data_IF_730100197309
#
_entry.id   IF_730100197309
#
_cell.length_a   1.000
_cell.length_b   1.000
_cell.length_c   1.000
_cell.angle_alpha   90.00
_cell.angle_beta   90.00
_cell.angle_gamma   90.00
#
_symmetry.space_group_name_H-M   'P 1'
#
loop_
_entity.id
_entity.type
_entity.pdbx_description
1 polymer ?
#
# COMPACT_ATOMS: atom_id res chain seq x y z
N UNK A 1 -2.50 1.60 -1.59
CA UNK A 1 -0.62 2.94 -1.66
C UNK A 1 -1.74 4.15 -0.93
N UNK A 2 -0.65 4.28 0.15
CA UNK A 2 -0.38 5.54 0.86
C UNK A 2 0.83 6.19 0.59
N UNK A 3 0.88 7.70 0.79
CA UNK A 3 2.00 8.05 0.96
C UNK A 3 2.27 9.05 1.98
N UNK A 4 2.93 8.79 3.01
CA UNK A 4 3.27 9.47 4.33
C UNK A 4 4.17 10.60 4.10
N UNK A 5 4.17 12.10 4.33
CA UNK A 5 5.02 12.65 3.97
C UNK A 5 5.32 13.64 5.36
N UNK A 6 6.81 13.79 5.61
CA UNK A 6 7.40 14.26 6.89
C UNK A 6 8.52 15.50 6.50
N UNK A 7 8.25 16.58 6.72
CA UNK A 7 8.60 17.82 6.16
C UNK A 7 9.43 18.60 6.90
N UNK A 8 10.55 18.74 7.00
CA UNK A 8 11.61 19.32 8.06
C UNK A 8 11.93 21.07 7.31
N UNK A 9 10.97 21.78 8.12
CA UNK A 9 11.04 23.63 7.79
C UNK A 9 12.33 24.31 8.12
N UNK A 10 13.37 23.24 9.48
CA UNK A 10 14.37 23.79 9.68
C UNK A 10 16.04 23.75 8.96
N UNK A 11 16.50 24.29 9.28
CA UNK A 11 18.44 24.85 8.82
C UNK A 11 18.77 23.43 9.03
N UNK A 12 18.53 22.63 9.97
CA UNK A 12 19.52 21.52 9.99
C UNK A 12 18.40 19.75 9.86
N UNK A 13 18.79 18.55 10.05
CA UNK A 13 18.29 17.36 9.90
C UNK A 13 17.62 17.70 11.19
N UNK A 14 16.55 16.31 10.77
CA UNK A 14 16.11 16.01 12.13
C UNK A 14 15.55 14.65 11.70
N UNK A 15 16.11 13.39 12.76
CA UNK A 15 15.38 12.68 12.87
C UNK A 15 14.36 12.21 13.90
N UNK A 16 13.41 11.72 12.85
CA UNK A 16 11.92 10.85 13.96
C UNK A 16 12.67 9.36 13.96
N UNK A 17 12.23 9.43 15.18
CA UNK A 17 12.57 7.94 16.12
C UNK A 17 11.09 7.21 16.22
N UNK A 18 11.07 6.26 15.88
CA UNK A 18 9.55 5.55 15.83
C UNK A 18 8.16 5.74 15.25
N UNK A 19 8.10 6.31 13.64
CA UNK A 19 7.62 6.44 12.69
C UNK A 19 6.61 5.20 13.20
N UNK A 20 5.64 4.92 13.31
CA UNK A 20 4.69 3.80 13.59
C UNK A 20 3.69 4.08 12.17
N UNK A 21 3.87 3.33 11.09
CA UNK A 21 2.43 2.94 10.19
C UNK A 21 2.12 1.59 10.25
N UNK A 22 1.03 1.66 10.53
CA UNK A 22 0.12 0.54 11.08
C UNK A 22 -1.20 0.35 10.87
N UNK A 23 -2.16 -0.75 11.06
CA UNK A 23 -3.46 -0.58 11.26
C UNK A 23 -4.14 -2.10 11.75
N UNK A 24 -5.06 -1.75 11.71
CA UNK A 24 -6.11 -3.18 11.97
C UNK A 24 -6.87 -4.24 10.67
N UNK A 25 -6.40 -5.05 10.59
CA UNK A 25 -6.76 -5.83 8.98
C UNK A 25 -8.23 -5.98 9.03
N UNK A 26 -9.03 -5.75 9.89
CA UNK A 26 -10.01 -6.02 9.99
C UNK A 26 -10.40 -7.76 9.89
N UNK A 27 -9.63 -8.64 10.54
CA UNK A 27 -10.25 -9.95 10.51
C UNK A 27 -10.23 -10.03 12.32
N UNK A 28 -9.97 -11.01 13.16
CA UNK A 28 -10.16 -11.64 14.45
C UNK A 28 -8.92 -11.86 15.06
N UNK A 29 -8.70 -12.44 15.98
CA UNK A 29 -8.48 -13.12 16.87
C UNK A 29 -7.12 -14.09 16.21
N UNK A 30 -7.94 -14.69 15.23
CA UNK A 30 -7.59 -15.98 13.99
C UNK A 30 -6.71 -15.43 13.02
N UNK A 31 -6.62 -13.96 12.77
CA UNK A 31 -5.18 -13.63 11.53
C UNK A 31 -4.26 -14.28 12.13
N UNK A 32 -3.82 -14.98 10.80
CA UNK A 32 -2.39 -15.48 10.42
C UNK A 32 -1.72 -14.96 9.08
N UNK A 33 -0.23 -14.93 9.86
CA UNK A 33 0.35 -14.63 8.53
C UNK A 33 0.81 -15.63 7.38
N UNK A 34 0.55 -15.83 6.18
CA UNK A 34 0.16 -16.99 5.40
C UNK A 34 1.40 -16.78 4.34
N UNK A 35 2.36 -15.98 4.45
CA UNK A 35 3.45 -15.81 3.46
C UNK A 35 4.11 -14.48 3.85
N UNK A 36 5.36 -14.73 4.03
CA UNK A 36 5.93 -13.40 3.38
C UNK A 36 7.05 -13.58 2.04
N UNK A 37 7.82 -12.71 2.01
CA UNK A 37 9.23 -11.95 0.98
C UNK A 37 9.99 -12.84 0.86
N UNK A 38 10.20 -13.49 1.72
CA UNK A 38 11.22 -14.92 1.46
C UNK A 38 10.67 -16.62 1.43
N UNK A 39 8.93 -16.11 1.39
CA UNK A 39 8.54 -17.37 1.05
C UNK A 39 8.01 -18.62 2.34
N UNK A 40 8.22 -17.86 3.87
CA UNK A 40 7.78 -18.26 4.87
C UNK A 40 6.30 -17.52 5.46
N UNK A 41 6.54 -17.83 6.94
CA UNK A 41 5.13 -17.38 7.66
C UNK A 41 5.39 -16.89 8.49
N UNK A 42 6.99 -16.55 8.90
CA UNK A 42 7.26 -15.88 10.28
C UNK A 42 7.38 -14.21 9.62
N UNK A 43 7.32 -13.28 10.00
CA UNK A 43 7.33 -11.70 10.15
C UNK A 43 8.70 -11.74 10.68
N UNK A 44 9.99 -11.27 9.92
CA UNK A 44 11.02 -10.93 10.05
C UNK A 44 11.44 -9.19 9.92
N UNK A 45 12.20 -8.90 10.13
CA UNK A 45 12.65 -7.19 9.96
C UNK A 45 13.24 -7.41 8.45
N UNK A 46 14.14 -8.28 8.03
CA UNK A 46 13.93 -8.42 6.56
C UNK A 46 12.74 -8.45 5.17
N UNK A 47 11.36 -9.29 6.13
CA UNK A 47 10.54 -9.05 4.81
C UNK A 47 9.99 -7.83 4.47
N UNK A 48 10.10 -7.43 2.91
CA UNK A 48 9.78 -6.82 2.05
C UNK A 48 7.72 -6.26 2.26
N UNK A 49 7.51 -7.39 2.32
CA UNK A 49 6.27 -7.94 2.66
C UNK A 49 5.87 -8.85 3.44
N UNK A 50 4.24 -9.07 3.54
CA UNK A 50 3.94 -10.02 4.30
C UNK A 50 2.23 -9.79 3.69
N UNK A 51 1.31 -11.16 3.74
CA UNK A 51 0.54 -11.52 3.50
C UNK A 51 -0.35 -11.99 4.63
N UNK A 52 -1.96 -11.65 5.05
CA UNK A 52 -2.45 -12.26 5.84
C UNK A 52 -3.62 -12.80 5.27
N UNK A 53 -4.38 -13.47 6.15
CA UNK A 53 -5.90 -14.12 6.17
C UNK A 53 -5.96 -14.61 7.61
N UNK A 54 -7.56 -15.19 7.99
CA UNK A 54 -8.05 -15.73 8.76
C UNK A 54 -7.95 -16.72 8.87
N UNK A 55 -7.56 -17.71 7.37
CA UNK A 55 -7.80 -18.90 7.59
C UNK A 55 -6.76 -20.07 7.57
N UNK A 56 -6.84 -20.82 8.38
CA UNK A 56 -5.41 -21.59 8.36
C UNK A 56 -4.88 -21.66 7.58
N UNK A 57 -3.21 -21.73 7.97
CA UNK A 57 -2.07 -21.77 6.69
C UNK A 57 -2.07 -21.95 5.54
N UNK A 58 -1.97 -21.47 4.31
CA UNK A 58 -1.93 -22.07 2.84
C UNK A 58 -3.31 -22.65 2.61
N UNK A 59 -4.23 -22.20 3.31
CA UNK A 59 -5.81 -22.68 2.77
C UNK A 59 -6.80 -20.81 2.56
N UNK A 60 -6.86 -20.87 1.07
CA UNK A 60 -7.44 -19.85 0.54
C UNK A 60 -8.52 -19.40 1.53
N UNK A 61 -9.27 -18.04 1.26
CA UNK A 61 -10.93 -18.03 2.29
C UNK A 61 -12.17 -18.65 1.23
N UNK A 62 -13.07 -18.78 1.93
CA UNK A 62 -14.23 -19.73 1.26
C UNK A 62 -14.99 -18.30 1.42
N UNK A 63 -15.40 -17.94 0.06
CA UNK A 63 -16.26 -16.61 -0.08
C UNK A 63 -18.09 -16.86 0.04
N UNK A 64 -18.02 -18.13 1.05
CA UNK A 64 -19.36 -18.56 1.43
C UNK A 64 -19.41 -18.85 2.88
N UNK A 65 -18.23 -18.76 3.39
CA UNK A 65 -17.96 -18.80 4.88
C UNK A 65 -18.12 -17.07 5.20
N UNK A 66 -19.33 -16.77 5.97
CA UNK A 66 -19.21 -15.17 6.73
C UNK A 66 -17.74 -14.68 7.11
N UNK A 67 -17.26 -16.13 8.43
CA UNK A 67 -15.86 -15.75 8.86
C UNK A 67 -15.01 -15.40 8.39
N UNK A 68 -14.72 -16.12 6.88
CA UNK A 68 -13.40 -15.70 6.24
C UNK A 68 -13.24 -14.54 5.75
N UNK A 69 -12.09 -13.91 5.79
CA UNK A 69 -11.62 -12.47 5.47
C UNK A 69 -11.13 -12.66 4.38
N UNK A 70 -10.59 -11.47 3.48
CA UNK A 70 -9.79 -11.38 2.37
C UNK A 70 -8.42 -11.62 2.96
N UNK A 71 -7.79 -12.27 1.70
CA UNK A 71 -6.24 -12.25 1.98
C UNK A 71 -5.75 -10.99 1.46
N UNK A 72 -4.97 -10.67 2.20
CA UNK A 72 -4.42 -9.09 2.20
C UNK A 72 -2.98 -8.80 2.34
N UNK A 73 -2.31 -8.57 1.00
CA UNK A 73 -1.10 -8.23 1.53
C UNK A 73 -0.51 -6.30 1.62
N UNK A 74 0.54 -6.58 2.63
CA UNK A 74 0.73 -5.03 3.20
C UNK A 74 2.43 -4.97 2.93
N UNK A 75 2.79 -4.16 2.17
CA UNK A 75 3.99 -3.42 1.87
C UNK A 75 4.88 -3.07 3.14
N UNK A 76 6.34 -3.17 3.30
CA UNK A 76 6.89 -2.57 4.98
C UNK A 76 8.10 -1.71 3.93
N UNK A 77 8.88 -2.47 3.01
CA UNK A 77 10.31 -1.54 2.36
C UNK A 77 10.35 -2.18 1.14
N UNK A 78 11.12 -1.69 0.04
CA UNK A 78 11.57 -2.15 -0.86
C UNK A 78 13.16 -3.17 -0.70
N UNK A 79 13.98 -3.47 -2.19
CA UNK A 79 15.14 -3.39 -1.72
C UNK A 79 16.04 -2.24 -1.29
N UNK A 80 17.12 -2.37 -1.32
CA UNK A 80 17.74 -1.16 -1.38
C UNK A 80 17.30 0.04 -0.38
N UNK A 81 16.54 -0.38 0.40
CA UNK A 81 15.80 1.16 0.94
C UNK A 81 16.55 1.77 2.06
N UNK A 82 16.47 3.08 1.86
CA UNK A 82 17.89 3.81 3.15
C UNK A 82 16.92 3.67 4.38
N UNK A 83 15.48 3.39 4.50
CA UNK A 83 14.89 3.39 5.99
C UNK A 83 14.15 1.65 5.66
N UNK A 84 14.65 0.99 6.47
CA UNK A 84 13.76 -0.51 6.80
C UNK A 84 13.39 -0.37 8.36
N UNK A 85 12.07 -1.07 8.09
CA UNK A 85 11.04 -1.13 9.36
C UNK A 85 11.77 -2.31 10.12
N UNK A 86 11.73 -2.03 11.43
CA UNK A 86 11.06 -2.91 12.49
C UNK A 86 9.98 -3.14 13.08
N UNK A 87 9.68 -4.06 13.55
CA UNK A 87 8.31 -4.70 13.82
C UNK A 87 7.65 -4.36 15.10
N UNK A 88 6.91 -3.28 14.81
CA UNK A 88 6.49 -2.40 15.99
C UNK A 88 5.07 -3.33 16.70
N UNK A 89 4.31 -3.98 16.15
CA UNK A 89 3.65 -4.72 16.43
C UNK A 89 3.60 -5.88 15.28
N UNK A 90 3.77 -7.11 15.78
CA UNK A 90 3.46 -8.42 14.79
C UNK A 90 2.51 -8.68 14.64
N UNK A 91 1.25 -9.29 13.45
CA UNK A 91 0.07 -9.57 13.62
C UNK A 91 0.47 -11.07 13.61
N UNK A 92 -0.72 -11.88 13.79
CA UNK A 92 -0.57 -12.94 14.56
C UNK A 92 -0.83 -13.53 15.92
N UNK A 93 -1.25 -14.94 16.29
CA UNK A 93 -1.12 -15.09 17.53
C UNK A 93 -2.75 -14.48 18.47
N UNK A 94 -2.86 -13.43 18.46
CA UNK A 94 -4.15 -12.68 19.07
C UNK A 94 -4.87 -11.34 18.62
N UNK A 95 -4.21 -11.02 17.83
CA UNK A 95 -4.30 -9.55 17.04
C UNK A 95 -3.80 -9.81 15.24
N UNK A 96 -5.17 -8.66 15.39
CA UNK A 96 -5.07 -8.37 13.59
C UNK A 96 -4.66 -7.38 13.20
N UNK A 97 -3.79 -6.80 14.45
CA UNK A 97 -3.08 -5.49 14.47
C UNK A 97 -1.77 -5.57 14.20
N UNK A 98 -1.36 -4.55 12.91
CA UNK A 98 0.40 -4.71 12.31
C UNK A 98 0.58 -3.01 12.76
N UNK A 99 1.81 -3.11 12.77
CA UNK A 99 2.95 -1.53 12.48
C UNK A 99 4.23 -1.88 12.30
N UNK A 100 4.55 -1.31 11.34
CA UNK A 100 5.72 -1.33 10.60
C UNK A 100 5.88 -0.23 11.80
N UNK A 101 7.61 -0.15 12.12
CA UNK A 101 8.20 0.88 13.03
C UNK A 101 9.59 1.69 11.96
N UNK A 102 9.32 3.02 11.65
CA UNK A 102 10.70 3.82 10.61
C UNK A 102 11.42 4.19 11.43
N UNK A 103 12.59 4.61 11.48
CA UNK A 103 13.62 5.29 11.85
C UNK A 103 13.67 6.53 10.94
N UNK A 104 13.27 7.85 10.48
CA UNK A 104 13.43 8.54 9.41
C UNK A 104 14.35 9.97 9.70
N UNK A 105 15.18 10.01 9.15
CA UNK A 105 15.95 11.52 8.63
C UNK A 105 15.64 12.03 7.84
N UNK A 106 15.02 13.13 8.21
CA UNK A 106 14.64 14.21 7.28
C UNK A 106 15.49 15.46 7.15
N UNK A 107 16.11 15.37 6.02
CA UNK A 107 17.06 16.42 5.81
C UNK A 107 16.68 17.81 5.86
N UNK A 108 17.41 18.82 6.51
CA UNK A 108 17.12 20.36 6.53
C UNK A 108 16.04 21.38 5.13
N UNK A 109 15.42 21.81 5.22
CA UNK A 109 14.19 22.08 4.37
C UNK A 109 13.96 21.64 3.41
N UNK A 110 13.74 19.95 3.88
CA UNK A 110 13.40 19.15 3.05
C UNK A 110 12.36 17.95 3.07
N UNK A 111 11.60 17.09 2.41
CA UNK A 111 10.71 15.96 2.34
C UNK A 111 11.37 14.91 2.58
N UNK A 112 10.83 14.18 3.11
CA UNK A 112 11.22 12.53 3.42
C UNK A 112 9.62 11.48 3.06
N UNK A 113 9.49 10.64 2.95
CA UNK A 113 8.19 9.97 2.34
C UNK A 113 8.44 8.53 2.33
N UNK A 114 7.51 7.83 3.19
CA UNK A 114 6.90 6.42 3.12
C UNK A 114 6.13 6.41 2.35
N UNK A 115 6.16 5.36 1.72
CA UNK A 115 5.57 4.66 0.38
C UNK A 115 5.08 3.25 0.88
N UNK A 116 3.76 2.74 1.28
CA UNK A 116 3.20 1.52 1.90
C UNK A 116 1.77 1.11 0.52
N UNK A 117 2.47 -0.03 0.06
CA UNK A 117 0.98 -0.44 -0.87
C UNK A 117 0.08 -1.86 0.45
N UNK A 118 -1.10 -1.80 0.20
CA UNK A 118 -1.83 -2.72 0.71
C UNK A 118 -3.16 -3.35 -0.89
N UNK A 119 -2.94 -4.83 -0.86
CA UNK A 119 -3.47 -5.31 -1.81
C UNK A 119 -4.67 -6.27 -1.37
N UNK A 120 -5.51 -6.27 -1.43
CA UNK A 120 -7.00 -7.57 -0.94
C UNK A 120 -7.05 -8.72 -2.56
N UNK A 121 -6.83 -9.69 -2.54
CA UNK A 121 -6.77 -10.87 -3.29
C UNK A 121 -7.42 -12.27 -2.74
N UNK A 122 -7.92 -12.43 -4.24
CA UNK A 122 -9.00 -14.30 -3.45
C UNK A 122 -8.06 -15.00 -2.98
N UNK A 123 -7.25 -15.00 -3.72
CA UNK A 123 -6.01 -16.62 -2.69
C UNK A 123 -4.72 -15.83 -2.46
N UNK A 124 -4.35 -16.83 -1.62
CA UNK A 124 -3.01 -16.49 -1.37
C UNK A 124 -1.35 -16.75 -2.50
N UNK A 125 -2.13 -17.46 -3.52
CA UNK A 125 -1.32 -17.99 -4.83
C UNK A 125 -1.33 -16.72 -5.37
N UNK A 126 -2.57 -15.98 -5.65
CA UNK A 126 -2.05 -14.51 -6.35
C UNK A 126 -1.86 -13.37 -5.66
N UNK A 127 -1.70 -13.54 -4.24
CA UNK A 127 -1.41 -12.48 -3.66
C UNK A 127 0.63 -12.51 -3.66
N UNK A 128 0.87 -14.05 -3.69
CA UNK A 128 2.22 -14.27 -3.57
C UNK A 128 2.84 -13.32 -5.01
N UNK A 129 1.74 -13.55 -6.52
CA UNK A 129 2.46 -13.12 -7.45
C UNK A 129 2.22 -11.60 -7.58
N UNK A 130 1.49 -11.01 -6.88
CA UNK A 130 1.30 -9.69 -6.77
C UNK A 130 2.27 -8.97 -6.19
N UNK A 131 2.17 -9.34 -4.71
CA UNK A 131 3.52 -8.82 -4.15
C UNK A 131 4.58 -8.72 -4.49
N UNK A 132 5.23 -8.84 -5.93
CA UNK A 132 6.35 -8.78 -6.40
C UNK A 132 6.58 -7.05 -6.89
N UNK A 133 5.00 -6.63 -7.12
CA UNK A 133 5.50 -5.20 -7.14
C UNK A 133 5.31 -4.55 -6.64
N UNK A 134 5.77 -5.06 -5.02
CA UNK A 134 6.25 -4.01 -3.78
C UNK A 134 7.57 -4.24 -3.73
N UNK A 135 8.35 -4.99 -4.27
CA UNK A 135 9.70 -4.67 -3.71
C UNK A 135 10.94 -4.21 -4.25
N UNK A 136 10.55 -3.75 -5.24
CA UNK A 136 11.17 -1.75 -6.11
C UNK A 136 10.36 -1.39 -6.37
N UNK A 137 11.62 -0.12 -6.59
CA UNK A 137 10.14 1.18 -7.00
C UNK A 137 9.62 0.91 -8.51
N UNK A 138 10.50 -0.31 -9.32
CA UNK A 138 11.20 -0.31 -10.76
C UNK A 138 9.53 -1.16 -10.62
N UNK A 139 9.50 -1.93 -9.98
CA UNK A 139 8.65 -3.00 -10.39
C UNK A 139 6.84 -2.62 -9.76
N UNK A 140 7.34 -1.34 -8.67
CA UNK A 140 5.78 -0.50 -8.70
C UNK A 140 5.84 0.60 -9.88
N UNK A 141 6.46 0.95 -10.37
CA UNK A 141 6.35 1.48 -11.59
C UNK A 141 5.84 0.84 -12.48
N UNK A 142 6.12 -0.31 -13.02
CA UNK A 142 5.90 -1.64 -13.93
C UNK A 142 4.51 -1.63 -13.99
N UNK A 143 4.01 -2.04 -12.83
CA UNK A 143 2.66 -2.18 -12.26
C UNK A 143 1.87 -0.74 -12.67
N UNK A 144 2.35 0.17 -12.73
CA UNK A 144 1.69 1.96 -13.00
C UNK A 144 1.30 1.86 -11.15
N UNK A 145 1.78 1.53 -10.03
CA UNK A 145 1.29 1.89 -8.66
C UNK A 145 1.84 3.37 -8.43
N UNK A 146 3.31 4.16 -8.90
CA UNK A 146 2.91 5.03 -8.90
C UNK A 146 2.74 6.37 -9.67
N UNK A 147 1.70 5.97 -10.41
CA UNK A 147 1.04 6.83 -11.10
C UNK A 147 0.36 8.05 -10.44
N UNK A 148 0.76 9.52 -11.06
CA UNK A 148 0.52 10.44 -10.24
C UNK A 148 1.49 10.80 -8.91
N UNK A 149 2.16 10.50 -8.74
CA UNK A 149 3.77 10.97 -8.40
C UNK A 149 4.62 11.44 -9.14
N UNK A 150 4.88 12.75 -8.70
CA UNK A 150 5.86 13.40 -9.63
C UNK A 150 7.56 12.85 -9.24
N UNK A 151 8.47 13.34 -9.94
CA UNK A 151 9.63 12.77 -9.81
C UNK A 151 10.19 13.29 -8.50
N UNK A 152 10.01 14.13 -8.37
CA UNK A 152 10.36 14.52 -6.84
C UNK A 152 10.13 13.41 -5.83
N UNK A 153 8.35 13.20 -5.58
CA UNK A 153 7.98 12.53 -4.47
C UNK A 153 8.43 11.12 -4.53
N UNK A 154 8.93 10.44 -5.54
CA UNK A 154 9.83 9.28 -6.00
C UNK A 154 11.07 9.44 -5.26
N UNK A 155 11.92 10.47 -5.63
CA UNK A 155 13.35 10.57 -4.97
C UNK A 155 13.30 11.10 -3.42
N UNK A 156 12.11 11.05 -2.91
CA UNK A 156 11.93 11.47 -1.54
C UNK A 156 11.37 10.17 -0.71
N UNK A 157 10.98 8.95 -1.36
CA UNK A 157 10.86 7.71 -0.76
C UNK A 157 11.77 7.51 -0.51
N UNK A 158 11.95 7.28 1.36
CA UNK A 158 12.89 6.45 1.70
C UNK A 158 12.93 5.18 2.28
N UNK A 159 11.56 4.15 2.09
CA UNK A 159 11.23 3.07 2.46
C UNK A 159 11.93 2.00 0.73
N UNK A 160 12.62 2.82 -0.01
CA UNK A 160 12.70 2.01 -1.14
C UNK A 160 14.28 2.59 -1.69
N UNK A 161 14.82 2.16 -2.82
CA UNK A 161 15.92 2.69 -3.03
C UNK A 161 15.33 3.13 -4.54
N UNK A 162 15.73 4.26 -5.13
CA UNK A 162 15.35 4.95 -6.66
C UNK A 162 16.59 4.95 -7.35
N UNK A 163 16.65 3.30 -7.46
CA UNK A 163 17.28 3.29 -8.88
C UNK A 163 17.08 3.54 -10.04
N UNK A 164 17.62 4.66 -10.89
CA UNK A 164 16.95 4.75 -12.08
C UNK A 164 17.02 3.78 -13.19
N UNK A 165 16.36 3.00 -13.46
CA UNK A 165 16.40 2.24 -14.80
C UNK A 165 14.66 1.85 -15.71
N UNK A 166 14.37 2.76 -16.12
CA UNK A 166 13.25 1.76 -17.43
C UNK A 166 12.24 0.96 -17.15
N UNK A 167 11.09 0.94 -17.55
CA UNK A 167 9.81 0.09 -17.94
C UNK A 167 9.71 -0.30 -18.90
N UNK A 168 9.55 -1.87 -18.27
CA UNK A 168 8.80 -3.07 -19.27
C UNK A 168 7.40 -3.14 -18.36
N UNK A 169 6.18 -3.08 -19.08
CA UNK A 169 4.93 -2.71 -18.40
C UNK A 169 4.32 -4.29 -17.81
N UNK A 170 4.20 -4.57 -16.47
CA UNK A 170 3.37 -5.60 -15.90
C UNK A 170 1.61 -5.86 -16.01
N UNK A 171 1.35 -7.08 -16.02
CA UNK A 171 0.18 -7.75 -16.42
C UNK A 171 -0.77 -7.64 -15.23
N UNK A 172 -0.98 -6.90 -14.25
CA UNK A 172 -1.46 -6.59 -13.01
C UNK A 172 -2.40 -5.46 -12.85
N UNK A 173 -3.77 -5.54 -13.22
CA UNK A 173 -5.01 -4.84 -13.24
C UNK A 173 -5.39 -4.44 -12.16
N UNK A 174 -4.60 -2.44 -12.14
CA UNK A 174 -5.04 -1.99 -11.26
C UNK A 174 -5.97 -0.75 -11.37
N UNK A 175 -7.27 -0.82 -10.36
CA UNK A 175 -8.15 -0.22 -11.08
C UNK A 175 -7.98 1.42 -10.69
N UNK A 176 -7.64 1.74 -11.64
CA UNK A 176 -7.05 3.41 -11.59
C UNK A 176 -7.29 3.64 -12.80
N UNK A 177 -8.38 4.79 -12.60
CA UNK A 177 -8.74 5.77 -13.81
C UNK A 177 -8.35 6.73 -14.32
N UNK A 178 -7.63 6.90 -15.32
CA UNK A 178 -6.33 7.49 -15.94
C UNK A 178 -7.21 8.19 -16.99
N UNK A 179 -7.88 9.28 -16.24
CA UNK A 179 -9.07 10.06 -17.51
C UNK A 179 -8.12 11.61 -17.61
N UNK A 180 -7.85 12.06 -19.01
CA UNK A 180 -8.19 13.03 -19.90
C UNK A 180 -6.52 13.52 -20.36
N UNK A 181 -6.60 13.46 -21.47
CA UNK A 181 -4.92 14.19 -22.34
C UNK A 181 -5.93 14.13 -23.81
N UNK A 182 -6.13 14.65 -24.39
CA UNK A 182 -6.72 15.16 -25.43
C UNK A 182 -5.11 15.80 -26.53
N UNK A 183 -5.64 15.33 -27.86
CA UNK A 183 -5.31 15.49 -29.34
C UNK A 183 -4.18 14.81 -29.96
N UNK A 184 -4.37 13.84 -30.96
CA UNK A 184 -5.12 14.26 -32.28
C UNK A 184 -4.53 13.36 -33.72
N UNK A 185 -5.30 12.83 -34.42
CA UNK A 185 -4.92 13.05 -36.15
C UNK A 185 -4.85 11.73 -36.48
N UNK A 186 -5.98 10.99 -37.21
CA UNK A 186 -5.85 9.99 -38.10
C UNK A 186 -7.27 9.23 -38.53
N UNK A 187 -7.86 10.01 -39.52
CA UNK A 187 -9.07 9.62 -39.88
C UNK A 187 -9.14 8.20 -40.93
N UNK A 188 -10.52 7.41 -40.76
CA UNK A 188 -11.04 6.89 -41.40
C UNK A 188 -11.92 5.63 -41.86
N UNK A 189 -13.29 5.71 -41.83
CA UNK A 189 -14.04 5.13 -42.19
C UNK A 189 -14.92 4.07 -42.06
N UNK A 190 -16.03 4.71 -41.68
CA UNK A 190 -17.24 3.73 -42.55
C UNK A 190 -18.56 3.29 -41.68
N UNK A 191 -19.36 4.12 -41.39
CA UNK A 191 -21.05 3.99 -41.16
C UNK A 191 -21.38 2.01 -40.71
N UNK A 192 -22.40 1.87 -39.90
CA UNK A 192 -24.08 1.82 -40.29
C UNK A 192 -24.23 1.76 -39.00
N UNK A 193 -25.63 2.73 -38.34
CA UNK A 193 -27.33 1.85 -38.20
C UNK A 193 -27.18 2.07 -36.77
N UNK A 194 -28.45 2.81 -36.39
CA UNK A 194 -29.39 2.36 -35.52
C UNK A 194 -29.59 2.99 -33.96
N UNK A 195 -30.35 4.08 -34.08
CA UNK A 195 -31.74 4.09 -33.03
C UNK A 195 -31.54 5.01 -31.72
N UNK A 196 -32.02 6.27 -31.10
CA UNK A 196 -32.12 6.68 -29.99
C UNK A 196 -33.14 6.56 -28.66
N UNK A 197 -33.21 6.61 -27.91
CA UNK A 197 -33.77 7.40 -26.91
C UNK A 197 -33.08 6.97 -25.40
N UNK A 198 -32.85 9.03 -24.84
CA UNK A 198 -32.90 9.26 -23.76
C UNK A 198 -32.80 8.86 -22.29
N UNK A 199 -32.38 9.47 -21.08
CA UNK A 199 -32.38 9.18 -19.98
C UNK A 199 -32.16 8.33 -18.43
N UNK A 200 -31.13 8.92 -18.15
CA UNK A 200 -30.76 8.05 -16.89
C UNK A 200 -29.02 7.65 -16.89
N UNK A 201 -27.99 9.10 -16.60
CA UNK A 201 -27.14 8.37 -16.04
C UNK A 201 -27.64 8.11 -14.47
N UNK A 202 -27.29 7.31 -14.21
CA UNK A 202 -27.40 6.08 -12.83
C UNK A 202 -25.81 6.23 -12.50
N UNK A 203 -25.49 7.10 -11.85
CA UNK A 203 -24.68 7.13 -10.85
C UNK A 203 -24.65 6.03 -10.09
N UNK A 204 -23.78 5.21 -9.90
CA UNK A 204 -23.72 4.11 -8.67
C UNK A 204 -22.15 3.78 -9.06
N UNK A 205 -21.76 3.83 -8.04
CA UNK A 205 -21.93 4.31 -6.55
C UNK A 205 -20.53 3.92 -5.32
N UNK A 206 -19.83 5.21 -5.70
CA UNK A 206 -19.84 5.61 -4.07
C UNK A 206 -19.95 4.24 -2.80
N UNK A 207 -18.48 4.07 -2.48
CA UNK A 207 -19.15 2.70 -1.26
C UNK A 207 -19.74 3.64 -0.55
N UNK A 208 -20.85 2.34 -0.64
CA UNK A 208 -22.33 2.93 0.38
C UNK A 208 -21.66 3.13 2.03
N UNK A 209 -22.66 3.65 2.62
CA UNK A 209 -21.96 4.71 4.12
C UNK A 209 -22.53 3.68 5.04
N UNK A 210 -22.66 2.41 5.07
CA UNK A 210 -22.96 1.53 5.85
C UNK A 210 -22.46 0.38 6.00
N UNK A 211 -20.85 0.49 5.25
CA UNK A 211 -19.98 -0.03 5.67
C UNK A 211 -18.36 0.01 5.81
N UNK A 212 -18.56 1.32 6.37
CA UNK A 212 -17.24 1.82 6.58
C UNK A 212 -17.42 3.00 7.77
N UNK A 213 -17.34 2.21 8.93
CA UNK A 213 -17.89 2.21 10.31
C UNK A 213 -16.46 1.77 11.05
N UNK A 214 -15.64 1.17 10.43
CA UNK A 214 -14.19 0.75 11.19
C UNK A 214 -12.72 0.61 10.49
N UNK A 215 -12.84 1.71 9.46
CA UNK A 215 -11.19 1.93 8.89
C UNK A 215 -11.17 3.46 8.98
N UNK A 216 -11.83 3.88 9.53
CA UNK A 216 -11.19 5.35 10.50
C UNK A 216 -11.33 5.84 11.56
N UNK A 217 -11.27 4.85 12.29
CA UNK A 217 -10.90 5.17 13.73
C UNK A 217 -9.94 4.90 13.98
N UNK A 218 -8.78 5.81 14.55
CA UNK A 218 -7.65 5.87 15.21
C UNK A 218 -6.20 5.46 14.72
N UNK A 219 -5.49 5.85 13.82
CA UNK A 219 -4.14 6.32 13.54
C UNK A 219 -3.63 6.83 14.40
N UNK A 220 -3.56 6.78 15.85
CA UNK A 220 -3.19 7.32 17.05
C UNK A 220 -1.83 7.77 16.76
N UNK A 221 -1.78 9.12 16.23
CA UNK A 221 0.11 9.95 16.86
C UNK A 221 -0.11 10.09 18.50
N UNK A 222 0.42 9.08 18.78
CA UNK A 222 1.06 9.69 20.47
C UNK A 222 1.73 10.66 20.64
N UNK A 223 1.77 12.11 21.05
CA UNK A 223 2.64 13.23 21.00
C UNK A 223 3.28 12.57 22.31
N UNK A 224 4.75 11.99 22.36
CA UNK A 224 5.33 11.99 23.62
C UNK A 224 5.78 12.96 23.84
N UNK A 225 5.67 14.10 25.02
CA UNK A 225 5.71 15.23 25.51
C UNK A 225 7.04 14.45 26.01
N UNK A 226 8.34 15.75 26.27
CA UNK A 226 9.80 15.80 26.47
C UNK A 226 9.15 16.05 28.05
N UNK A 227 9.59 15.67 29.01
CA UNK A 227 9.67 16.26 30.36
C UNK A 227 11.02 17.15 30.73
N UNK A 228 10.98 18.48 30.36
CA UNK A 228 11.73 19.40 31.11
C UNK A 228 12.27 19.33 32.84
N UNK A 229 13.69 18.98 32.62
CA UNK A 229 14.16 18.66 34.08
C UNK A 229 14.25 20.27 34.74
N UNK A 230 13.54 19.75 35.83
CA UNK A 230 14.48 21.07 37.30
C UNK A 230 15.19 20.73 37.48
#
# INVERSE_FOLDING_TARGET
RALYSFTNTSGSDRTLDNVMIGGNLGSDETTLVQATSDADSTLEDSDLWFITSNTASGIDPDPTKPADTPVVTISRNGTGAASVPTNGFIVGGTTDSFANRYTITVPANSTARILVFAEINKTISDAKTCAKDFETLDDASNAGLLTGLTAQQQIEIVNYDTASGTSTVSSCIHTGSSGGGNNGGGNSGGSSGGSSSSTGSKSTGALSPSGIAALLGLLTLTRVRRKKKA
#
